data_IF_453853016157
#
_entry.id   IF_453853016157
#
_cell.length_a   1.000
_cell.length_b   1.000
_cell.length_c   1.000
_cell.angle_alpha   90.00
_cell.angle_beta   90.00
_cell.angle_gamma   90.00
#
_symmetry.space_group_name_H-M   'P 1'
#
loop_
_entity.id
_entity.type
_entity.pdbx_description
1 polymer ?
#
# COMPACT_ATOMS: atom_id res chain seq x y z
N UNK A 1 -44.01 2.29 -2.24
CA UNK A 1 -43.04 1.23 -1.51
C UNK A 1 -41.90 0.74 -3.32
N UNK A 2 -40.41 1.26 -3.19
CA UNK A 2 -39.94 0.22 -4.15
C UNK A 2 -39.70 -0.78 -3.89
N UNK A 3 -40.01 -1.86 -4.89
CA UNK A 3 -39.27 -3.33 -5.33
C UNK A 3 -37.86 -2.97 -4.61
N UNK A 4 -37.51 -4.20 -3.33
CA UNK A 4 -35.99 -4.58 -2.96
C UNK A 4 -35.08 -5.10 -4.30
N UNK A 5 -36.09 -5.59 -5.81
CA UNK A 5 -34.95 -5.85 -6.44
C UNK A 5 -34.46 -4.13 -7.62
N UNK A 6 -35.46 -3.60 -7.38
CA UNK A 6 -35.13 -1.83 -8.03
C UNK A 6 -34.29 -1.05 -7.25
N UNK A 7 -34.00 -1.09 -5.77
CA UNK A 7 -33.44 -0.96 -5.05
C UNK A 7 -31.76 -1.21 -5.63
N UNK A 8 -31.92 -2.43 -5.61
CA UNK A 8 -30.60 -3.33 -6.13
C UNK A 8 -29.81 -2.75 -7.37
N UNK A 9 -30.77 -2.75 -8.06
CA UNK A 9 -30.24 -2.42 -9.46
C UNK A 9 -29.87 -0.80 -9.63
N UNK A 10 -30.47 -0.08 -8.88
CA UNK A 10 -30.20 1.26 -8.25
C UNK A 10 -28.82 1.37 -7.66
N UNK A 11 -28.68 1.02 -6.85
CA UNK A 11 -27.58 1.16 -6.07
C UNK A 11 -26.13 0.44 -6.75
N UNK A 12 -26.61 -0.68 -7.30
CA UNK A 12 -25.55 -1.15 -8.37
C UNK A 12 -25.19 -0.51 -9.56
N UNK A 13 -25.83 0.44 -10.20
CA UNK A 13 -25.97 1.17 -11.25
C UNK A 13 -24.98 2.49 -11.07
N UNK A 14 -25.56 3.23 -9.38
CA UNK A 14 -24.78 4.60 -8.93
C UNK A 14 -23.77 4.09 -8.69
N UNK A 15 -23.02 2.48 -8.02
CA UNK A 15 -21.71 1.92 -7.37
C UNK A 15 -21.03 2.20 -8.82
N UNK A 16 -21.69 1.68 -10.02
CA UNK A 16 -20.77 1.42 -10.86
C UNK A 16 -20.30 3.08 -12.14
N UNK A 17 -21.54 3.72 -11.82
CA UNK A 17 -21.03 5.20 -12.56
C UNK A 17 -19.96 5.93 -11.46
N UNK A 18 -19.99 5.84 -10.07
CA UNK A 18 -19.09 6.23 -9.09
C UNK A 18 -17.40 5.60 -9.51
N UNK A 19 -17.51 4.47 -9.55
CA UNK A 19 -16.62 3.64 -9.91
C UNK A 19 -15.78 3.79 -11.03
N UNK A 20 -16.72 4.25 -12.18
CA UNK A 20 -16.19 4.64 -13.56
C UNK A 20 -15.68 5.99 -13.69
N UNK A 21 -16.06 6.83 -12.76
CA UNK A 21 -15.80 8.74 -12.06
C UNK A 21 -14.46 8.26 -11.86
N UNK A 22 -14.14 7.56 -10.62
CA UNK A 22 -13.15 7.27 -9.54
C UNK A 22 -11.83 7.00 -10.73
N UNK A 23 -12.34 5.89 -11.43
CA UNK A 23 -10.96 5.46 -12.17
C UNK A 23 -10.37 6.31 -13.87
N UNK A 24 -11.14 7.43 -14.04
CA UNK A 24 -10.57 8.53 -14.93
C UNK A 24 -10.08 9.52 -14.66
N UNK A 25 -9.31 9.47 -13.44
CA UNK A 25 -8.18 10.28 -13.03
C UNK A 25 -6.69 9.99 -13.00
N UNK A 26 -6.21 9.62 -14.44
CA UNK A 26 -4.88 9.31 -14.72
C UNK A 26 -3.91 9.87 -14.26
N UNK A 27 -2.82 9.49 -13.27
CA UNK A 27 -1.98 10.08 -12.55
C UNK A 27 -0.92 11.40 -13.57
N UNK A 28 -1.05 12.58 -13.09
CA UNK A 28 -0.24 13.28 -13.38
C UNK A 28 1.00 12.81 -13.77
N UNK A 29 1.55 13.58 -14.62
CA UNK A 29 3.43 13.07 -14.91
C UNK A 29 3.90 13.10 -14.13
N UNK A 30 4.04 14.16 -13.01
CA UNK A 30 4.67 14.58 -11.87
C UNK A 30 4.21 13.63 -10.91
N UNK A 31 3.04 13.01 -10.74
CA UNK A 31 2.95 11.94 -9.89
C UNK A 31 3.92 10.37 -9.98
N UNK A 32 3.74 10.33 -11.37
CA UNK A 32 4.56 9.08 -12.25
C UNK A 32 6.32 9.21 -11.41
N UNK A 33 6.77 10.43 -12.11
CA UNK A 33 8.10 10.70 -12.13
C UNK A 33 8.27 10.80 -10.59
N UNK A 34 7.34 11.19 -9.63
CA UNK A 34 7.95 11.59 -8.01
C UNK A 34 7.88 9.69 -7.47
N UNK A 35 6.88 9.03 -7.94
CA UNK A 35 6.97 7.69 -7.80
C UNK A 35 8.39 6.72 -8.23
N UNK A 36 8.63 7.02 -9.62
CA UNK A 36 9.99 6.32 -9.84
C UNK A 36 11.18 6.80 -9.12
N UNK A 37 11.14 8.23 -9.24
CA UNK A 37 12.37 9.00 -8.43
C UNK A 37 12.60 8.04 -7.06
N UNK A 38 11.44 8.15 -5.99
CA UNK A 38 11.27 7.22 -5.43
C UNK A 38 11.71 5.92 -5.36
N UNK A 39 11.36 4.92 -6.21
CA UNK A 39 11.50 3.59 -6.27
C UNK A 39 12.94 3.36 -6.62
N UNK A 40 13.73 4.23 -7.36
CA UNK A 40 14.95 4.06 -7.90
C UNK A 40 15.99 3.96 -7.69
N UNK A 41 16.07 4.72 -6.09
CA UNK A 41 17.18 3.92 -4.66
C UNK A 41 17.16 2.72 -4.73
N UNK A 42 15.71 2.15 -4.08
CA UNK A 42 15.26 0.92 -4.09
C UNK A 42 15.76 -0.45 -5.02
N UNK A 43 15.62 0.23 -6.72
CA UNK A 43 15.80 -0.61 -7.55
C UNK A 43 17.23 -0.99 -7.96
N UNK A 44 17.92 0.08 -7.83
CA UNK A 44 19.48 -0.09 -7.61
C UNK A 44 20.37 -0.99 -6.96
N UNK A 45 19.85 -0.50 -5.64
CA UNK A 45 20.64 -0.97 -4.18
C UNK A 45 19.92 -2.56 -4.17
N UNK A 46 18.54 -2.72 -4.55
CA UNK A 46 18.24 -4.35 -4.58
C UNK A 46 19.30 -5.08 -5.77
N UNK A 47 18.99 -4.72 -7.00
CA UNK A 47 19.99 -4.83 -8.12
C UNK A 47 21.21 -5.49 -7.90
N UNK A 48 22.35 -4.57 -7.06
CA UNK A 48 23.32 -4.72 -6.59
C UNK A 48 23.40 -5.81 -5.01
N UNK A 49 22.56 -5.50 -4.60
CA UNK A 49 22.59 -7.17 -3.21
C UNK A 49 22.38 -8.49 -3.82
N UNK A 50 21.42 -8.16 -4.88
CA UNK A 50 21.06 -9.70 -5.36
C UNK A 50 22.24 -9.81 -6.30
N UNK A 51 23.27 -9.52 -7.26
CA UNK A 51 23.87 -9.85 -7.70
C UNK A 51 24.98 -10.61 -6.59
N UNK A 52 25.18 -9.81 -5.64
CA UNK A 52 25.99 -10.08 -5.17
C UNK A 52 26.02 -11.13 -3.71
N UNK A 53 24.75 -11.80 -3.67
CA UNK A 53 24.20 -12.92 -2.84
C UNK A 53 24.43 -13.73 -3.52
N UNK A 54 23.81 -13.53 -5.23
CA UNK A 54 23.50 -14.57 -5.79
C UNK A 54 25.13 -15.92 -6.39
N UNK A 55 26.31 -14.15 -6.78
CA UNK A 55 27.73 -14.52 -7.01
C UNK A 55 28.31 -15.27 -5.43
N UNK A 56 27.82 -15.14 -4.42
CA UNK A 56 28.52 -15.47 -3.03
C UNK A 56 27.72 -16.55 -2.61
N UNK A 57 26.35 -17.21 -2.98
CA UNK A 57 25.66 -18.54 -2.65
C UNK A 57 24.98 -17.93 -1.38
N UNK A 58 25.06 -16.93 -1.05
CA UNK A 58 24.30 -16.23 0.09
C UNK A 58 25.36 -16.24 1.35
N UNK A 59 26.55 -16.57 0.83
CA UNK A 59 27.47 -16.41 1.98
C UNK A 59 28.57 -15.68 2.33
N UNK A 60 29.05 -15.17 3.32
CA UNK A 60 30.06 -13.81 3.46
C UNK A 60 29.42 -12.95 2.69
N UNK A 61 27.94 -12.04 2.88
CA UNK A 61 27.24 -11.14 2.93
C UNK A 61 27.24 -10.29 3.52
N UNK A 62 27.39 -8.54 3.75
CA UNK A 62 27.20 -7.60 4.35
C UNK A 62 25.74 -7.78 4.68
N UNK A 63 24.74 -8.45 5.51
CA UNK A 63 23.42 -8.75 5.98
C UNK A 63 22.85 -7.19 6.72
N UNK A 64 23.79 -6.76 7.30
CA UNK A 64 23.82 -4.92 7.98
C UNK A 64 23.52 -3.51 6.78
N UNK A 65 24.14 -4.06 5.90
CA UNK A 65 24.09 -3.32 4.69
C UNK A 65 22.84 -3.50 4.04
N UNK A 66 22.71 -5.17 3.62
CA UNK A 66 20.85 -5.61 3.02
C UNK A 66 20.33 -5.14 3.94
N UNK A 67 20.30 -5.07 5.36
CA UNK A 67 19.06 -4.81 6.14
C UNK A 67 18.44 -3.79 6.03
N UNK A 68 19.49 -2.55 6.36
CA UNK A 68 19.48 -1.07 5.77
C UNK A 68 18.71 -0.99 4.43
N UNK A 69 19.24 -1.61 2.93
CA UNK A 69 18.95 -1.19 1.99
C UNK A 69 17.37 -1.67 2.25
N UNK A 70 17.01 -2.49 3.12
CA UNK A 70 15.65 -3.12 2.60
C UNK A 70 14.23 -2.66 4.15
N UNK A 71 15.13 -1.83 4.96
CA UNK A 71 14.31 -1.04 5.20
C UNK A 71 14.43 0.55 4.98
N UNK A 72 15.25 1.06 4.10
CA UNK A 72 14.84 2.37 3.15
C UNK A 72 13.23 1.72 2.12
N UNK A 73 13.73 0.38 1.60
CA UNK A 73 12.66 0.47 0.64
C UNK A 73 11.35 0.06 1.58
N UNK A 74 11.25 -0.38 2.64
CA UNK A 74 10.19 -0.73 3.53
C UNK A 74 9.65 0.93 3.71
N UNK A 75 10.35 1.57 4.22
CA UNK A 75 9.92 2.93 4.56
C UNK A 75 8.99 3.75 2.76
N UNK A 76 9.73 3.52 2.06
CA UNK A 76 9.43 4.35 0.48
C UNK A 76 7.73 3.61 0.11
N UNK A 77 8.28 1.75 0.70
CA UNK A 77 6.73 1.46 0.19
C UNK A 77 5.73 1.86 0.91
N UNK A 78 5.80 1.95 2.44
CA UNK A 78 4.83 3.07 3.24
C UNK A 78 4.58 4.30 2.98
N UNK A 79 5.35 5.18 2.41
CA UNK A 79 5.14 6.25 2.05
C UNK A 79 4.49 6.20 0.78
N UNK A 80 4.51 5.77 -0.48
CA UNK A 80 4.31 5.54 -1.43
C UNK A 80 2.28 4.96 -1.26
N UNK A 81 1.97 4.72 -0.21
CA UNK A 81 0.95 3.75 0.20
C UNK A 81 0.17 2.30 -0.42
N UNK A 82 -0.93 2.46 -0.11
CA UNK A 82 -1.24 0.82 0.33
C UNK A 82 -0.66 -0.01 -0.91
N UNK A 83 -1.54 0.52 -2.49
CA UNK A 83 -0.65 -0.23 -3.10
C UNK A 83 0.33 -0.62 -3.57
N UNK A 84 1.75 0.57 -3.09
CA UNK A 84 2.75 -0.18 -2.69
C UNK A 84 3.19 -1.19 -1.71
N UNK A 85 2.47 -0.68 -0.29
CA UNK A 85 2.46 -1.59 0.57
C UNK A 85 1.91 -2.90 0.32
N UNK A 86 1.09 -3.32 -0.56
CA UNK A 86 0.88 -4.31 -1.02
C UNK A 86 1.64 -5.12 -2.28
N UNK A 87 2.56 -4.61 -2.78
CA UNK A 87 3.56 -4.80 -3.21
C UNK A 87 4.83 -5.18 -2.67
N UNK A 88 5.15 -4.36 -1.54
CA UNK A 88 6.13 -5.28 -0.50
C UNK A 88 5.55 -6.38 0.28
N UNK A 89 4.38 -6.44 0.55
CA UNK A 89 4.21 -8.05 1.13
C UNK A 89 4.35 -9.21 -0.29
N UNK A 90 3.33 -8.66 -1.79
CA UNK A 90 4.06 -9.88 -2.39
C UNK A 90 5.28 -10.33 -2.45
N UNK A 91 6.74 -9.13 -2.23
CA UNK A 91 7.86 -9.65 -2.84
C UNK A 91 8.45 -10.42 -1.30
N UNK A 92 7.55 -9.71 0.08
CA UNK A 92 8.34 -10.72 0.77
C UNK A 92 8.29 -12.06 1.03
N UNK A 93 7.16 -12.58 0.30
CA UNK A 93 6.67 -13.77 0.05
C UNK A 93 7.97 -14.59 -1.21
N UNK A 94 8.61 -13.95 -2.05
CA UNK A 94 9.54 -14.22 -3.24
C UNK A 94 10.82 -14.34 -2.54
N UNK A 95 11.05 -15.56 -1.78
CA UNK A 95 12.30 -16.01 -1.89
C UNK A 95 13.18 -16.20 -2.83
N UNK A 96 12.98 -16.57 -3.95
CA UNK A 96 13.55 -16.77 -5.32
C UNK A 96 14.22 -15.65 -5.98
N UNK A 97 13.53 -14.29 -5.62
CA UNK A 97 13.64 -13.06 -6.16
C UNK A 97 14.64 -12.09 -4.88
N UNK A 98 14.33 -11.98 -3.91
CA UNK A 98 14.83 -11.30 -2.59
C UNK A 98 16.19 -12.27 -1.38
N UNK A 99 16.84 -11.57 -1.44
CA UNK A 99 17.96 -11.90 -0.68
C UNK A 99 17.05 -12.03 0.99
N UNK A 100 17.77 -13.14 1.70
CA UNK A 100 16.45 -13.09 3.40
C UNK A 100 16.72 -11.84 3.88
N UNK A 101 17.43 -11.02 3.88
CA UNK A 101 17.40 -9.99 4.58
C UNK A 101 16.10 -8.99 4.49
N UNK A 102 15.62 -8.91 2.81
CA UNK A 102 14.90 -8.18 2.49
C UNK A 102 13.30 -8.70 3.02
N UNK A 103 13.55 -10.12 2.95
CA UNK A 103 12.30 -10.75 2.78
C UNK A 103 11.51 -10.19 4.46
N UNK A 104 12.64 -10.96 5.50
CA UNK A 104 12.61 -10.55 6.71
C UNK A 104 11.64 -9.10 7.01
N UNK A 105 12.90 -8.14 6.84
CA UNK A 105 11.79 -6.99 7.02
C UNK A 105 10.98 -6.44 6.22
N UNK A 106 10.46 -6.80 4.66
CA UNK A 106 9.44 -6.51 4.12
C UNK A 106 8.13 -7.47 4.73
N UNK A 107 8.16 -9.00 5.21
CA UNK A 107 7.27 -9.31 5.91
C UNK A 107 6.79 -8.44 7.17
N UNK A 108 7.23 -7.58 7.73
CA UNK A 108 6.72 -6.92 8.31
C UNK A 108 5.59 -5.68 8.14
N UNK A 109 5.34 -6.08 6.61
CA UNK A 109 4.21 -5.17 6.07
C UNK A 109 2.94 -6.13 6.12
N UNK A 110 3.14 -6.86 6.40
CA UNK A 110 1.63 -8.39 6.69
C UNK A 110 0.82 -8.04 7.54
N UNK A 111 1.90 -7.73 8.97
CA UNK A 111 1.39 -7.37 10.27
C UNK A 111 0.72 -5.79 10.81
N UNK A 112 1.75 -5.54 10.42
CA UNK A 112 2.31 -3.93 10.98
C UNK A 112 2.52 -2.65 9.84
N UNK A 113 1.23 -2.52 9.32
CA UNK A 113 1.04 -1.10 8.27
C UNK A 113 0.45 -0.42 9.23
N UNK A 114 1.45 1.13 9.40
CA UNK A 114 0.96 2.27 10.30
C UNK A 114 -0.86 2.90 9.64
N UNK A 115 -1.57 2.74 10.40
CA UNK A 115 -2.96 3.49 10.13
C UNK A 115 -2.82 4.73 9.28
N UNK A 116 -3.83 5.03 8.32
CA UNK A 116 -3.50 6.48 7.53
C UNK A 116 -4.33 7.40 8.52
N UNK A 117 -4.07 8.39 9.06
CA UNK A 117 -4.14 9.90 9.56
C UNK A 117 -5.40 9.56 9.04
N UNK A 118 -6.59 10.04 10.47
CA UNK A 118 -8.56 10.56 10.75
C UNK A 118 -8.58 11.70 9.69
N UNK A 119 -7.43 12.53 9.43
CA UNK A 119 -7.53 13.87 8.37
C UNK A 119 -8.05 13.46 7.06
N UNK A 120 -6.92 12.20 6.59
CA UNK A 120 -7.20 11.70 5.25
C UNK A 120 -8.53 10.73 5.24
N UNK A 121 -8.57 10.31 6.18
CA UNK A 121 -9.80 9.19 5.86
C UNK A 121 -11.46 9.88 6.19
N UNK A 122 -11.47 10.95 7.08
CA UNK A 122 -12.57 11.36 7.02
C UNK A 122 -13.32 12.14 5.79
N UNK A 123 -12.67 12.43 4.64
CA UNK A 123 -13.47 13.06 3.49
C UNK A 123 -13.70 11.94 2.99
N UNK A 124 -13.38 10.66 2.79
CA UNK A 124 -13.89 9.46 2.25
C UNK A 124 -14.69 9.14 2.77
N UNK A 125 -15.03 8.76 4.30
CA UNK A 125 -16.13 8.85 5.13
C UNK A 125 -16.90 9.01 4.84
N UNK A 126 -16.74 10.53 5.04
CA UNK A 126 -18.23 11.49 4.51
C UNK A 126 -18.88 11.61 3.61
N UNK A 127 -17.77 11.63 2.04
CA UNK A 127 -18.41 11.29 1.04
C UNK A 127 -19.05 10.01 0.76
N UNK A 128 -18.98 9.38 1.38
CA UNK A 128 -19.61 7.81 1.20
C UNK A 128 -21.02 7.74 2.15
N UNK A 129 -20.54 8.25 3.37
CA UNK A 129 -21.86 7.67 4.66
C UNK A 129 -22.18 9.04 4.41
N UNK A 130 -21.75 10.36 4.54
CA UNK A 130 -22.29 11.28 5.23
C UNK A 130 -21.66 11.87 6.09
N UNK A 131 -22.17 13.13 7.19
CA UNK A 131 -21.33 13.92 8.07
C UNK A 131 -21.61 12.81 8.97
N UNK A 132 -20.07 12.60 9.81
CA UNK A 132 -20.02 11.69 11.09
C UNK A 132 -20.31 11.93 11.73
N UNK A 133 -21.11 13.04 12.28
CA UNK A 133 -22.17 13.30 13.49
C UNK A 133 -23.01 13.04 13.64
N UNK A 134 -23.76 13.37 12.20
CA UNK A 134 -25.43 12.89 11.77
C UNK A 134 -25.15 11.21 11.49
N UNK A 135 -24.18 10.55 10.98
CA UNK A 135 -24.63 9.25 11.10
C UNK A 135 -24.20 8.34 12.24
N UNK A 136 -23.01 8.58 13.11
CA UNK A 136 -22.79 7.82 14.09
C UNK A 136 -23.02 8.31 15.43
N UNK A 137 -23.29 7.42 16.45
CA UNK A 137 -23.97 8.68 17.89
C UNK A 137 -21.92 8.48 17.99
N UNK A 138 -21.62 7.55 18.41
CA UNK A 138 -20.02 7.83 18.63
C UNK A 138 -18.99 7.44 17.73
N UNK A 139 -18.00 8.10 17.07
CA UNK A 139 -16.68 7.79 16.57
C UNK A 139 -15.11 8.10 17.09
N UNK A 140 -14.52 7.04 17.04
CA UNK A 140 -13.63 7.22 17.73
C UNK A 140 -12.50 7.75 16.23
N UNK A 141 -11.60 8.72 16.58
CA UNK A 141 -10.89 9.13 15.31
C UNK A 141 -9.51 8.68 15.56
N UNK A 142 -9.29 7.36 16.41
CA UNK A 142 -7.89 6.50 16.31
C UNK A 142 -7.92 5.94 15.80
N UNK A 143 -7.68 5.66 14.32
CA UNK A 143 -8.02 3.98 14.05
C UNK A 143 -7.30 2.66 14.92
N UNK A 144 -7.78 1.94 15.13
CA UNK A 144 -7.66 0.76 15.63
C UNK A 144 -6.20 0.05 15.18
N UNK A 145 -6.27 -0.14 13.86
CA UNK A 145 -5.02 -0.79 12.86
C UNK A 145 -5.46 -0.24 11.55
N UNK A 146 -4.46 -0.41 10.77
CA UNK A 146 -3.78 -0.15 9.35
C UNK A 146 -3.99 -1.35 8.84
N UNK A 147 -4.41 -2.12 7.95
CA UNK A 147 -4.78 -2.96 6.83
C UNK A 147 -4.03 -2.60 5.24
N UNK A 148 -3.46 -3.35 4.37
CA UNK A 148 -2.88 -3.50 3.46
C UNK A 148 -5.01 -3.61 2.78
N UNK A 149 -5.09 -2.96 2.11
CA UNK A 149 -6.52 -3.26 1.40
C UNK A 149 -6.57 -5.36 0.61
N UNK A 150 -6.89 -5.93 1.06
CA UNK A 150 -7.30 -7.00 0.77
C UNK A 150 -7.86 -7.31 -0.67
#
# INVERSE_FOLDING_TARGET
MENPTQIRKRVRDESKKKSATTLKKSPSKIQVVRVVLKLLPFIINFRKDRREWVKKEGKNVNEKKYRKHAEKALRTFIELGPSYIKLGHWLSTRADILPQPYLEVLATLQDDVPPAPFSKTRPIIEEELGEIEKVFGTFETRALHGASLG
#
